data_IF_116895722903
#
_entry.id   IF_116895722903
#
_cell.length_a   1.000
_cell.length_b   1.000
_cell.length_c   1.000
_cell.angle_alpha   90.00
_cell.angle_beta   90.00
_cell.angle_gamma   90.00
#
_symmetry.space_group_name_H-M   'P 1'
#
loop_
_entity.id
_entity.type
_entity.pdbx_description
1 polymer ?
#
# COMPACT_ATOMS: atom_id res chain seq x y z
N UNK A 1 -11.83 8.53 0.73
CA UNK A 1 -12.89 8.02 1.50
C UNK A 1 -12.06 7.84 3.10
N UNK A 2 -12.32 7.34 3.98
CA UNK A 2 -12.44 7.61 5.58
C UNK A 2 -11.08 7.13 5.59
N UNK A 3 -10.46 6.79 4.58
CA UNK A 3 -8.84 5.96 5.12
C UNK A 3 -7.76 6.46 4.72
N UNK A 4 -8.31 7.35 3.65
CA UNK A 4 -6.72 7.46 2.68
C UNK A 4 -6.39 6.77 1.31
N UNK A 5 -7.44 5.72 1.17
CA UNK A 5 -7.29 4.82 -0.16
C UNK A 5 -8.29 5.50 -1.09
N UNK A 6 -7.70 6.43 -1.88
CA UNK A 6 -8.97 6.52 -3.21
C UNK A 6 -8.88 6.85 -4.00
N UNK A 7 -7.78 5.76 -4.75
CA UNK A 7 -7.82 4.95 -6.09
C UNK A 7 -7.82 3.34 -5.86
N UNK A 8 -8.34 2.67 -6.88
CA UNK A 8 -8.17 1.35 -7.00
C UNK A 8 -8.44 1.19 -8.46
N UNK A 9 -6.62 0.67 -9.02
CA UNK A 9 -6.88 -0.05 -10.35
C UNK A 9 -6.51 -1.48 -10.60
N UNK A 10 -7.13 -1.83 -11.29
CA UNK A 10 -6.88 -3.88 -11.85
C UNK A 10 -5.38 -3.51 -12.64
N UNK A 11 -4.94 -4.34 -11.80
CA UNK A 11 -3.31 -4.84 -12.85
C UNK A 11 -2.65 -4.79 -12.07
N UNK A 12 -1.18 -5.55 -11.57
CA UNK A 12 -0.40 -5.14 -10.74
C UNK A 12 -0.45 -5.72 -8.94
N UNK A 13 0.57 -6.03 -8.78
CA UNK A 13 0.66 -5.65 -6.94
C UNK A 13 1.81 -5.28 -6.50
N UNK A 14 2.03 -5.32 -5.10
CA UNK A 14 3.25 -5.73 -4.66
C UNK A 14 4.69 -6.30 -5.53
N UNK A 15 5.86 -5.63 -5.22
CA UNK A 15 6.74 -6.25 -5.75
C UNK A 15 7.12 -7.65 -5.23
N UNK A 16 6.64 -7.70 -3.42
CA UNK A 16 7.18 -9.01 -3.07
C UNK A 16 6.05 -10.19 -3.75
N UNK A 17 4.84 -9.59 -4.08
CA UNK A 17 3.81 -10.87 -4.54
C UNK A 17 3.51 -10.90 -5.76
N UNK A 18 4.12 -10.24 -6.68
CA UNK A 18 3.92 -10.05 -8.13
C UNK A 18 4.06 -11.53 -9.08
N UNK A 19 5.07 -12.44 -8.49
CA UNK A 19 5.80 -13.68 -9.16
C UNK A 19 4.41 -14.60 -8.64
N UNK A 20 3.54 -14.69 -7.66
CA UNK A 20 2.62 -15.32 -7.03
C UNK A 20 1.90 -15.81 -8.32
N UNK A 21 1.33 -16.73 -9.27
CA UNK A 21 0.97 -17.63 -10.27
C UNK A 21 -0.22 -18.39 -9.92
N UNK A 22 -0.43 -18.29 -8.32
CA UNK A 22 -1.65 -19.32 -8.19
C UNK A 22 -3.06 -19.19 -8.54
N UNK A 23 -3.52 -20.51 -9.40
CA UNK A 23 -5.20 -20.04 -9.50
C UNK A 23 -5.59 -19.57 -8.44
N UNK A 24 -6.64 -18.53 -8.17
CA UNK A 24 -7.61 -18.28 -7.18
C UNK A 24 -6.92 -17.73 -5.96
N UNK A 25 -5.37 -16.98 -6.49
CA UNK A 25 -4.72 -16.36 -5.41
C UNK A 25 -4.77 -14.27 -6.04
N UNK A 26 -5.69 -13.96 -4.56
CA UNK A 26 -5.85 -12.58 -4.92
C UNK A 26 -4.48 -11.94 -4.46
N UNK A 27 -4.23 -10.78 -5.18
CA UNK A 27 -2.54 -9.94 -5.47
C UNK A 27 -3.23 -8.71 -5.36
N UNK A 28 -2.80 -8.18 -3.68
CA UNK A 28 -2.84 -7.03 -3.52
C UNK A 28 -1.66 -5.74 -3.13
N UNK A 29 -1.42 -4.49 -3.82
CA UNK A 29 -0.44 -3.95 -3.33
C UNK A 29 -1.05 -2.16 -2.64
N UNK A 30 -0.62 -1.94 -1.76
CA UNK A 30 -0.82 -0.21 -1.45
C UNK A 30 -0.16 0.49 -2.06
N UNK A 31 -0.11 1.33 -2.92
CA UNK A 31 0.51 2.57 -3.07
C UNK A 31 0.39 3.52 -2.63
N UNK A 32 1.47 4.20 -1.93
CA UNK A 32 1.63 5.54 -1.53
C UNK A 32 1.46 6.75 -2.30
N UNK A 33 1.73 8.05 -1.88
CA UNK A 33 1.66 8.89 -2.54
C UNK A 33 3.06 8.76 -3.55
N UNK A 34 2.89 8.94 -5.01
CA UNK A 34 4.11 8.54 -5.98
C UNK A 34 4.86 9.64 -6.40
N UNK A 35 4.53 10.62 -6.16
CA UNK A 35 4.95 12.15 -6.78
C UNK A 35 6.56 12.11 -6.13
N UNK A 36 6.22 11.85 -4.97
CA UNK A 36 7.92 12.04 -4.13
C UNK A 36 8.71 11.32 -4.00
N UNK A 37 8.14 9.77 -4.28
CA UNK A 37 8.50 8.58 -4.04
C UNK A 37 10.43 8.41 -4.46
N UNK A 38 9.96 8.72 -5.62
CA UNK A 38 12.24 9.23 -6.26
C UNK A 38 12.87 9.94 -5.73
N UNK A 39 12.14 11.01 -4.80
CA UNK A 39 13.02 11.64 -4.22
C UNK A 39 13.79 11.43 -3.11
N UNK A 40 13.27 10.31 -2.46
CA UNK A 40 13.96 9.82 -1.09
C UNK A 40 14.37 8.05 -1.84
N UNK A 41 13.44 7.44 -2.36
CA UNK A 41 13.79 6.11 -2.79
C UNK A 41 15.52 6.18 -3.40
N UNK A 42 16.14 4.54 -2.25
CA UNK A 42 17.19 4.83 -2.88
C UNK A 42 18.82 5.55 -2.14
N UNK A 43 18.43 6.52 -1.44
CA UNK A 43 18.91 7.65 -1.12
C UNK A 43 19.65 7.71 0.76
N UNK A 44 20.15 8.50 0.97
CA UNK A 44 20.03 8.50 2.26
C UNK A 44 19.19 9.33 3.05
N UNK A 45 18.32 10.08 2.22
CA UNK A 45 17.45 10.62 3.03
C UNK A 45 16.03 9.50 3.18
N UNK A 46 16.05 8.56 2.67
CA UNK A 46 15.24 7.24 3.07
C UNK A 46 15.44 7.15 4.45
N UNK A 47 14.71 7.71 5.37
CA UNK A 47 15.04 7.66 7.04
C UNK A 47 13.63 7.83 7.69
N UNK A 48 13.33 7.51 8.80
CA UNK A 48 12.07 7.64 9.47
C UNK A 48 11.43 9.23 10.06
N UNK A 49 12.61 10.35 9.69
CA UNK A 49 12.73 11.45 9.86
C UNK A 49 11.89 12.10 8.70
N UNK A 50 11.52 11.12 7.02
CA UNK A 50 11.30 11.91 6.18
C UNK A 50 9.74 11.48 5.95
N UNK A 51 9.10 10.48 6.66
CA UNK A 51 7.87 9.92 7.25
C UNK A 51 7.12 11.04 7.74
N UNK A 52 6.22 10.96 7.16
CA UNK A 52 4.97 12.13 7.63
C UNK A 52 4.00 11.33 8.61
N UNK A 53 3.84 11.73 10.06
CA UNK A 53 3.31 10.69 10.58
C UNK A 53 1.83 10.35 10.41
N UNK A 54 1.07 11.15 10.08
CA UNK A 54 -0.41 11.00 9.11
C UNK A 54 -0.34 10.57 8.56
N UNK A 55 0.73 10.23 7.44
CA UNK A 55 0.50 9.43 6.22
C UNK A 55 0.72 7.74 6.26
N UNK A 56 1.50 7.64 7.46
CA UNK A 56 1.90 6.77 7.89
C UNK A 56 0.66 6.07 8.38
N UNK A 57 0.14 6.56 9.45
CA UNK A 57 -1.18 6.40 10.30
C UNK A 57 -2.37 6.16 9.05
N UNK A 58 -2.74 6.81 8.44
CA UNK A 58 -3.87 6.53 7.53
C UNK A 58 -3.68 5.62 6.08
N UNK A 59 -2.46 5.12 6.01
CA UNK A 59 -1.97 3.98 4.80
C UNK A 59 -1.94 2.66 6.02
N UNK A 60 -1.56 3.07 6.87
CA UNK A 60 -1.83 1.59 8.30
C UNK A 60 -3.71 1.57 8.35
N UNK A 61 -4.44 2.35 8.52
CA UNK A 61 -6.04 2.13 8.66
C UNK A 61 -6.45 1.83 7.49
N UNK A 62 -6.34 2.30 6.25
CA UNK A 62 -6.20 1.85 5.36
C UNK A 62 -5.99 0.34 4.85
N UNK A 63 -4.80 -0.21 5.09
CA UNK A 63 -4.48 -1.68 5.09
C UNK A 63 -5.39 -2.51 6.01
N UNK A 64 -5.76 -2.11 7.53
CA UNK A 64 -6.33 -2.69 8.61
C UNK A 64 -7.82 -2.88 8.17
N UNK A 65 -8.29 -1.66 7.39
CA UNK A 65 -9.81 -1.77 6.93
C UNK A 65 -10.11 -2.94 5.63
N UNK A 66 -8.68 -3.02 4.85
CA UNK A 66 -8.92 -3.59 4.15
C UNK A 66 -8.81 -5.17 4.37
N UNK A 67 -8.06 -5.45 5.42
CA UNK A 67 -7.90 -6.64 6.09
C UNK A 67 -8.84 -7.33 6.81
N UNK A 68 -10.10 -6.04 7.45
CA UNK A 68 -11.03 -6.38 8.18
C UNK A 68 -12.43 -6.73 7.43
N UNK A 69 -12.53 -6.23 6.03
CA UNK A 69 -13.32 -6.19 5.15
C UNK A 69 -12.97 -7.53 4.61
N UNK A 70 -11.63 -7.77 3.96
CA UNK A 70 -11.48 -9.50 3.53
C UNK A 70 -11.94 -10.31 4.79
N UNK A 71 -11.48 -10.89 5.54
CA UNK A 71 -11.93 -11.48 6.82
C UNK A 71 -13.22 -11.58 7.37
N UNK A 72 -14.21 -10.45 6.76
CA UNK A 72 -15.76 -10.52 6.73
C UNK A 72 -16.29 -11.12 5.40
N UNK A 73 -16.04 -10.90 4.76
CA UNK A 73 -16.03 -11.31 2.87
C UNK A 73 -15.55 -12.91 2.32
N UNK A 74 -14.59 -13.19 2.70
CA UNK A 74 -13.79 -14.70 2.46
C UNK A 74 -14.31 -15.62 3.20
#
# INVERSE_FOLDING_TARGET
SPYGCREWTQGGSGADVGQITDEGAVLMGYRGDSQRYFDYHHTAQDNIESVHPRELELGSASMAALMYYLDQQL
#
